data_IF_164279719498
#
_entry.id   IF_164279719498
#
_cell.length_a   1.000
_cell.length_b   1.000
_cell.length_c   1.000
_cell.angle_alpha   90.00
_cell.angle_beta   90.00
_cell.angle_gamma   90.00
#
_symmetry.space_group_name_H-M   'P 1'
#
loop_
_entity.id
_entity.type
_entity.pdbx_description
1 polymer ?
#
# COMPACT_ATOMS: atom_id res chain seq x y z
N UNK A 1 17.87 -3.58 4.97
CA UNK A 1 17.07 -5.28 4.98
C UNK A 1 17.35 -5.39 6.89
N UNK A 2 18.24 -5.23 7.36
CA UNK A 2 18.65 -5.44 8.85
C UNK A 2 17.42 -4.22 9.63
N UNK A 3 17.75 -3.15 9.14
CA UNK A 3 17.30 -2.24 9.88
C UNK A 3 15.37 -2.53 9.53
N UNK A 4 14.97 -3.08 8.50
CA UNK A 4 13.98 -3.65 8.56
C UNK A 4 13.56 -4.53 9.93
N UNK A 5 14.27 -5.56 9.57
CA UNK A 5 13.84 -6.67 10.45
C UNK A 5 13.98 -6.29 11.69
N UNK A 6 14.94 -5.65 12.17
CA UNK A 6 15.33 -5.13 13.33
C UNK A 6 13.63 -3.56 14.21
N UNK A 7 13.24 -3.37 13.12
CA UNK A 7 11.90 -2.51 13.14
C UNK A 7 10.77 -3.78 13.52
N UNK A 8 10.82 -4.69 13.13
CA UNK A 8 9.67 -5.66 12.94
C UNK A 8 9.82 -6.32 14.20
N UNK A 9 10.73 -6.93 14.55
CA UNK A 9 10.68 -6.94 16.05
C UNK A 9 10.69 -6.22 17.36
N UNK A 10 11.07 -5.12 17.18
CA UNK A 10 11.06 -4.05 17.95
C UNK A 10 8.70 -3.80 18.55
N UNK A 11 8.54 -3.98 16.92
CA UNK A 11 7.20 -3.56 16.78
C UNK A 11 6.18 -4.37 17.60
N UNK A 12 6.51 -5.53 16.80
CA UNK A 12 5.98 -6.93 17.82
C UNK A 12 6.06 -7.05 19.47
N UNK A 13 7.06 -6.67 19.92
CA UNK A 13 7.62 -6.64 20.85
C UNK A 13 6.87 -5.70 21.96
N UNK A 14 6.44 -4.59 21.36
CA UNK A 14 6.02 -3.13 21.48
C UNK A 14 3.97 -3.66 21.79
N UNK A 15 4.04 -4.32 20.87
CA UNK A 15 2.52 -4.76 19.97
C UNK A 15 2.10 -5.99 21.21
N UNK A 16 3.25 -6.37 21.51
CA UNK A 16 3.04 -7.51 22.32
C UNK A 16 2.59 -6.69 24.24
N UNK A 17 3.35 -6.26 24.11
CA UNK A 17 3.73 -5.23 25.95
C UNK A 17 2.66 -4.80 25.83
N UNK A 18 2.11 -3.82 25.46
CA UNK A 18 0.26 -3.14 24.58
C UNK A 18 -0.75 -3.99 25.15
N UNK A 19 -0.97 -5.40 24.55
CA UNK A 19 -1.77 -5.98 24.38
C UNK A 19 -2.86 -5.87 23.33
N UNK A 20 -1.86 -5.61 22.34
CA UNK A 20 -2.57 -5.19 20.71
C UNK A 20 -2.91 -6.39 20.45
N UNK A 21 -3.71 -6.66 19.76
CA UNK A 21 -4.18 -7.43 18.71
C UNK A 21 -4.10 -7.75 17.42
N UNK A 22 -3.88 -6.15 17.15
CA UNK A 22 -3.87 -5.78 15.32
C UNK A 22 -2.51 -4.78 15.15
N UNK A 23 -2.07 -4.96 13.56
CA UNK A 23 -1.18 -3.61 13.20
C UNK A 23 -1.55 -3.98 12.03
N UNK A 24 -1.29 -2.68 11.45
CA UNK A 24 -1.23 -2.29 10.20
C UNK A 24 -0.29 -1.52 9.33
N UNK A 25 -0.04 -1.60 7.91
CA UNK A 25 1.62 -1.56 7.57
C UNK A 25 1.28 -0.79 5.77
N UNK A 26 2.02 0.27 5.83
CA UNK A 26 2.30 0.50 4.20
C UNK A 26 3.41 -0.77 3.63
N UNK A 27 3.55 -1.04 2.62
CA UNK A 27 5.38 -1.65 2.37
C UNK A 27 6.49 -1.00 2.31
N UNK A 28 6.20 0.20 2.38
CA UNK A 28 7.27 0.70 2.41
C UNK A 28 7.90 1.15 4.12
N UNK A 29 6.67 1.11 4.42
CA UNK A 29 7.42 1.16 6.23
C UNK A 29 7.89 -0.42 6.90
N UNK A 30 7.42 -1.32 6.18
CA UNK A 30 8.07 -2.41 6.46
C UNK A 30 9.11 -3.08 5.14
N UNK A 31 9.74 -2.49 4.58
CA UNK A 31 10.49 -3.03 3.76
C UNK A 31 11.62 -1.27 3.20
N UNK A 32 12.79 -1.59 2.68
CA UNK A 32 13.13 -0.81 2.07
C UNK A 32 12.90 -0.99 0.40
N UNK A 33 12.64 0.17 -0.26
CA UNK A 33 12.16 0.35 -1.65
C UNK A 33 13.31 -0.85 -2.67
N UNK A 34 14.72 -0.34 -2.30
CA UNK A 34 15.76 -0.38 -3.13
C UNK A 34 15.78 0.05 -4.40
N UNK A 35 16.71 -0.16 -5.34
CA UNK A 35 17.06 0.66 -6.40
C UNK A 35 16.02 0.33 -7.64
N UNK A 36 15.49 -0.64 -7.62
CA UNK A 36 14.45 -1.42 -8.84
C UNK A 36 13.03 -1.63 -8.46
N UNK A 37 12.15 -2.13 -9.23
CA UNK A 37 11.55 -2.58 -8.82
C UNK A 37 11.31 -4.18 -8.08
N UNK A 38 12.70 -4.93 -9.09
CA UNK A 38 12.81 -6.28 -8.73
C UNK A 38 13.24 -6.31 -7.19
N UNK A 39 14.30 -5.16 -6.46
CA UNK A 39 14.74 -4.67 -5.44
C UNK A 39 13.78 -5.24 -4.40
N UNK A 40 12.62 -4.00 -5.09
CA UNK A 40 11.45 -4.21 -4.37
C UNK A 40 10.89 -4.89 -3.78
N UNK A 41 10.50 -5.99 -5.04
CA UNK A 41 9.93 -7.15 -5.05
C UNK A 41 10.48 -8.14 -3.73
N UNK A 42 12.20 -8.13 -4.02
CA UNK A 42 12.85 -9.47 -3.60
C UNK A 42 12.71 -8.77 -1.69
N UNK A 43 12.96 -7.56 -1.50
CA UNK A 43 12.86 -6.62 0.01
C UNK A 43 12.18 -7.00 0.56
N UNK A 44 10.73 -6.47 0.02
CA UNK A 44 9.33 -6.67 0.47
C UNK A 44 8.99 -8.30 0.73
N UNK A 45 9.27 -9.53 -0.01
CA UNK A 45 8.95 -10.51 -0.24
C UNK A 45 9.67 -11.39 0.83
N UNK A 46 10.94 -10.89 1.08
CA UNK A 46 11.41 -11.19 2.75
C UNK A 46 10.70 -10.79 3.76
N UNK A 47 10.50 -9.58 4.04
CA UNK A 47 10.15 -8.71 4.94
C UNK A 47 8.75 -9.52 5.10
N UNK A 48 7.70 -9.97 4.10
CA UNK A 48 6.28 -10.83 4.46
C UNK A 48 6.88 -11.91 5.77
N UNK A 49 8.00 -12.69 5.09
CA UNK A 49 8.22 -13.99 5.84
C UNK A 49 8.64 -13.92 7.31
N UNK A 50 9.63 -12.51 7.77
CA UNK A 50 9.52 -12.15 8.95
C UNK A 50 8.24 -11.35 9.98
N UNK A 51 7.43 -11.27 8.90
CA UNK A 51 5.95 -10.59 9.96
C UNK A 51 4.93 -11.93 10.09
N UNK A 52 5.24 -12.58 9.30
CA UNK A 52 4.50 -13.63 9.21
C UNK A 52 4.36 -14.93 10.42
N UNK A 53 6.07 -15.10 10.64
CA UNK A 53 6.67 -15.52 11.54
C UNK A 53 6.07 -14.44 12.92
N UNK A 54 6.00 -13.51 13.00
CA UNK A 54 5.98 -13.06 13.75
C UNK A 54 4.45 -13.19 14.51
N UNK A 55 3.55 -13.33 13.38
CA UNK A 55 2.03 -13.29 13.35
C UNK A 55 2.37 -14.85 14.00
N UNK A 56 2.92 -15.82 13.74
CA UNK A 56 2.59 -17.15 14.24
C UNK A 56 3.09 -17.27 15.48
N UNK A 57 3.82 -16.40 16.10
CA UNK A 57 4.74 -16.55 17.68
C UNK A 57 3.93 -15.83 18.23
N UNK A 58 3.30 -14.49 18.27
CA UNK A 58 1.93 -13.72 18.74
C UNK A 58 0.78 -13.99 18.79
N UNK A 59 0.42 -14.30 17.58
CA UNK A 59 -0.76 -14.69 18.06
C UNK A 59 -1.34 -12.94 17.11
N UNK A 60 -0.66 -12.24 17.04
CA UNK A 60 -1.03 -10.53 16.68
C UNK A 60 -1.80 -10.77 14.61
N UNK A 61 -2.36 -10.17 14.67
CA UNK A 61 -2.93 -10.37 13.77
C UNK A 61 -2.49 -9.47 12.74
N UNK A 62 -3.12 -9.17 11.37
CA UNK A 62 -2.81 -8.05 10.32
C UNK A 62 -4.22 -7.49 10.26
N UNK A 63 -4.71 -6.55 10.47
CA UNK A 63 -5.92 -5.30 9.92
C UNK A 63 -6.13 -5.23 8.92
N UNK A 64 -5.08 -4.44 8.24
CA UNK A 64 -5.31 -4.12 6.78
C UNK A 64 -3.33 -3.86 6.62
N UNK A 65 -3.08 -4.17 5.71
CA UNK A 65 -2.06 -4.04 4.27
C UNK A 65 -2.81 -2.51 3.38
N UNK A 66 -1.21 -1.71 2.96
CA UNK A 66 -1.66 -0.80 1.88
C UNK A 66 -0.22 -0.14 1.24
N UNK A 67 -0.51 0.19 0.51
CA UNK A 67 0.75 0.75 -0.65
C UNK A 67 0.94 2.24 -0.61
N UNK A 68 2.29 2.19 -0.18
CA UNK A 68 3.08 3.79 -0.08
C UNK A 68 3.53 4.58 -1.03
N UNK A 69 1.68 4.98 -1.80
CA UNK A 69 1.91 5.76 -3.38
C UNK A 69 2.15 6.98 -3.17
N UNK A 70 2.46 8.03 -2.44
CA UNK A 70 2.35 9.33 -1.93
C UNK A 70 4.27 9.69 -1.33
N UNK A 71 5.10 8.97 -1.18
CA UNK A 71 6.08 9.59 -0.24
C UNK A 71 7.40 9.45 -1.45
N UNK A 72 7.74 8.33 -1.99
CA UNK A 72 8.02 8.32 -3.25
C UNK A 72 8.47 10.02 -4.15
N UNK A 73 9.40 10.23 -4.47
CA UNK A 73 9.30 11.33 -5.56
C UNK A 73 8.67 11.44 -6.60
N UNK A 74 8.84 10.19 -7.46
CA UNK A 74 8.06 9.67 -8.36
C UNK A 74 6.18 9.57 -8.19
N UNK A 75 5.95 10.00 -7.35
CA UNK A 75 4.36 10.10 -7.08
C UNK A 75 3.83 11.87 -6.53
N UNK A 76 5.46 12.50 -6.86
CA UNK A 76 4.76 13.65 -6.55
C UNK A 76 3.52 14.74 -7.76
N UNK A 77 3.40 14.02 -8.61
CA UNK A 77 2.36 14.31 -9.68
C UNK A 77 0.78 13.38 -9.25
N UNK A 78 0.88 12.76 -8.71
CA UNK A 78 -0.04 11.65 -8.51
C UNK A 78 0.07 9.80 -8.78
N UNK A 79 -0.40 9.05 -8.46
CA UNK A 79 -0.18 7.41 -8.76
C UNK A 79 -0.89 7.32 -9.44
N UNK A 80 -2.09 6.58 -9.13
CA UNK A 80 -3.52 6.58 -10.29
C UNK A 80 -3.24 7.97 -11.15
N UNK A 81 -3.98 9.16 -10.79
CA UNK A 81 -4.50 9.88 -11.17
C UNK A 81 -3.27 11.00 -12.05
N UNK A 82 -1.81 9.79 -12.01
CA UNK A 82 -0.76 10.91 -12.73
C UNK A 82 -1.05 11.07 -14.11
N UNK A 83 -0.32 12.24 -14.39
CA UNK A 83 -0.34 12.73 -15.99
C UNK A 83 1.26 11.39 -16.66
N UNK A 84 1.77 10.98 -15.98
CA UNK A 84 2.48 9.79 -16.78
C UNK A 84 2.27 8.63 -16.66
N UNK A 85 1.63 7.78 -17.48
CA UNK A 85 1.34 6.10 -17.95
C UNK A 85 2.89 5.26 -17.19
N UNK A 86 3.81 5.75 -16.91
CA UNK A 86 4.76 4.79 -16.05
C UNK A 86 4.71 5.15 -14.81
N UNK A 87 4.17 5.75 -14.31
CA UNK A 87 3.76 5.87 -12.70
C UNK A 87 2.76 5.48 -12.39
N UNK A 88 1.55 5.73 -13.53
CA UNK A 88 0.41 4.70 -13.06
C UNK A 88 0.86 3.07 -12.96
N UNK A 89 1.68 2.82 -13.84
CA UNK A 89 1.79 1.40 -14.56
C UNK A 89 2.74 1.07 -12.64
N UNK A 90 3.39 2.00 -12.27
CA UNK A 90 4.66 1.67 -10.90
C UNK A 90 3.49 1.38 -9.70
N UNK A 91 2.86 2.22 -9.54
CA UNK A 91 1.35 2.60 -8.83
C UNK A 91 0.89 1.12 -8.50
N UNK A 92 0.24 0.57 -9.56
CA UNK A 92 -0.56 -0.66 -9.93
C UNK A 92 0.86 -1.66 -9.77
N UNK A 93 1.52 -1.83 -9.82
CA UNK A 93 2.63 -2.98 -9.72
C UNK A 93 2.87 -2.89 -8.12
N UNK A 94 3.06 -1.79 -7.32
CA UNK A 94 2.51 -1.95 -5.69
C UNK A 94 1.68 -2.04 -5.08
N UNK A 95 0.45 -1.19 -5.49
CA UNK A 95 -0.66 -2.04 -4.97
C UNK A 95 -0.83 -3.44 -5.39
N UNK A 96 -0.43 -4.05 -6.19
CA UNK A 96 -0.58 -5.55 -6.43
C UNK A 96 0.47 -6.17 -5.43
N UNK A 97 1.71 -5.60 -5.55
CA UNK A 97 2.20 -6.59 -4.40
C UNK A 97 1.89 -6.04 -3.23
N UNK A 98 1.48 -4.95 -2.47
CA UNK A 98 0.69 -4.92 -1.22
C UNK A 98 -0.50 -5.63 -0.89
N UNK A 99 -1.24 -5.52 -1.99
CA UNK A 99 -2.66 -6.32 -1.44
C UNK A 99 -2.49 -7.82 -1.29
N UNK A 100 -1.68 -8.55 -2.36
CA UNK A 100 -0.98 -10.01 -2.37
C UNK A 100 0.02 -9.95 -1.17
N UNK A 101 0.90 -9.31 -0.52
CA UNK A 101 0.85 -9.64 0.78
C UNK A 101 0.22 -9.63 2.01
N UNK A 102 -0.61 -8.50 1.83
CA UNK A 102 -1.73 -8.47 3.16
C UNK A 102 -2.82 -9.95 2.85
N UNK A 103 -2.99 -10.10 1.76
CA UNK A 103 -3.70 -11.83 1.33
C UNK A 103 -2.56 -12.69 2.30
N UNK A 104 -1.68 -12.87 2.07
CA UNK A 104 -0.79 -13.80 2.50
C UNK A 104 -0.50 -13.62 4.17
N UNK A 105 -0.40 -12.42 4.27
CA UNK A 105 -0.58 -12.12 6.35
C UNK A 105 -2.15 -12.49 6.92
N UNK A 106 -2.84 -13.05 5.71
CA UNK A 106 -4.16 -13.07 6.37
C UNK A 106 -5.31 -11.52 6.56
N UNK A 107 -4.45 -10.75 6.72
CA UNK A 107 -5.40 -9.07 6.50
C UNK A 107 -6.82 -9.28 5.96
N UNK A 108 -7.80 -8.52 7.05
CA UNK A 108 -8.78 -8.48 7.06
C UNK A 108 -8.94 -7.31 6.26
N UNK A 109 -8.00 -6.81 6.31
CA UNK A 109 -9.06 -5.33 4.72
C UNK A 109 -7.89 -5.05 3.99
N UNK A 110 -8.18 -4.24 2.71
CA UNK A 110 -7.21 -3.34 2.53
C UNK A 110 -7.33 -2.08 2.38
N UNK A 111 -6.45 -1.10 2.23
CA UNK A 111 -6.82 0.08 2.58
C UNK A 111 -6.10 0.70 1.46
N UNK A 112 -7.24 1.94 0.52
CA UNK A 112 -6.56 2.41 -0.39
C UNK A 112 -6.48 4.31 0.28
N UNK A 113 -5.82 4.68 0.33
CA UNK A 113 -5.60 6.67 0.69
C UNK A 113 -4.79 7.06 -0.79
N UNK A 114 -5.70 8.34 -0.99
CA UNK A 114 -5.05 8.72 -2.15
C UNK A 114 -4.31 9.68 -1.70
N UNK A 115 -3.30 9.87 -0.80
CA UNK A 115 -1.91 10.85 -0.57
C UNK A 115 -1.39 12.09 -1.79
N UNK A 116 -2.09 11.47 -2.72
CA UNK A 116 -1.35 11.67 -4.30
C UNK A 116 -2.52 12.43 -4.98
N UNK A 117 -3.41 11.78 -4.74
CA UNK A 117 -4.35 11.39 -5.71
C UNK A 117 -5.54 12.76 -5.44
N UNK A 118 -4.88 13.68 -6.47
CA UNK A 118 -5.50 15.33 -5.87
C UNK A 118 -4.79 16.59 -6.56
N UNK A 119 -5.09 17.45 -6.71
CA UNK A 119 -3.88 18.21 -7.25
C UNK A 119 -3.57 19.17 -6.93
N UNK A 120 -2.67 20.02 -6.86
CA UNK A 120 -2.20 21.35 -6.09
C UNK A 120 -2.70 22.71 -6.88
N UNK A 121 -2.78 22.85 -8.38
CA UNK A 121 -3.09 23.53 -8.96
C UNK A 121 -4.24 23.38 -10.14
N UNK A 122 -5.64 23.67 -10.46
CA UNK A 122 -6.66 23.66 -11.27
C UNK A 122 -5.96 24.17 -13.04
N UNK A 123 -4.92 25.18 -13.20
CA UNK A 123 -4.50 25.38 -14.22
C UNK A 123 -3.52 24.52 -15.47
N UNK A 124 -3.14 23.40 -14.45
CA UNK A 124 -2.60 22.26 -14.72
C UNK A 124 -2.88 20.75 -14.69
N UNK A 125 -4.28 20.69 -14.38
CA UNK A 125 -4.78 19.39 -13.69
C UNK A 125 -6.06 19.48 -14.57
N UNK A 126 -6.29 18.19 -15.46
CA UNK A 126 -7.70 17.46 -16.15
C UNK A 126 -8.09 16.75 -15.31
N UNK A 127 -8.99 17.64 -14.42
CA UNK A 127 -9.90 16.77 -13.21
C UNK A 127 -11.08 15.74 -13.96
N UNK A 128 -11.25 16.12 -15.21
CA UNK A 128 -12.23 14.34 -16.14
C UNK A 128 -11.29 13.05 -15.98
N UNK A 129 -9.94 13.85 -16.79
CA UNK A 129 -9.03 12.78 -17.16
C UNK A 129 -8.40 11.90 -15.85
N UNK A 130 -8.25 12.63 -14.87
CA UNK A 130 -7.46 11.89 -13.86
C UNK A 130 -8.81 10.98 -12.39
N UNK A 131 -9.81 11.58 -12.61
CA UNK A 131 -11.20 10.70 -12.07
C UNK A 131 -11.32 9.54 -12.70
N UNK A 132 -11.31 9.58 -14.35
CA UNK A 132 -12.09 8.54 -15.15
C UNK A 132 -10.59 7.31 -14.88
N UNK A 133 -8.96 7.64 -15.20
CA UNK A 133 -7.99 7.05 -14.24
C UNK A 133 -8.27 5.98 -13.14
N UNK A 134 -8.51 7.03 -11.90
CA UNK A 134 -8.66 6.62 -10.66
C UNK A 134 -9.60 5.58 -10.41
N UNK A 135 -10.84 5.79 -11.49
CA UNK A 135 -12.00 5.19 -11.49
C UNK A 135 -11.54 3.83 -11.92
N UNK A 136 -10.83 4.02 -13.33
CA UNK A 136 -10.29 2.56 -13.71
C UNK A 136 -9.04 1.94 -13.03
N UNK A 137 -8.60 2.34 -12.01
CA UNK A 137 -7.35 2.11 -11.06
C UNK A 137 -8.05 0.97 -10.06
N UNK A 138 -9.19 1.71 -9.34
CA UNK A 138 -9.85 1.30 -8.58
C UNK A 138 -10.85 -0.08 -8.86
N UNK A 139 -11.07 0.51 -10.21
CA UNK A 139 -11.65 -1.24 -11.15
C UNK A 139 -10.79 -2.43 -11.31
N UNK A 140 -9.30 -1.84 -11.19
CA UNK A 140 -8.62 -2.85 -11.25
C UNK A 140 -8.22 -3.45 -9.94
N UNK A 141 -7.61 -3.10 -9.24
CA UNK A 141 -7.82 -3.44 -7.92
C UNK A 141 -8.90 -4.15 -7.67
N UNK A 142 -10.08 -4.47 -7.54
CA UNK A 142 -11.40 -4.73 -7.21
C UNK A 142 -11.20 -6.36 -8.10
N UNK A 143 -10.88 -6.15 -9.55
CA UNK A 143 -10.63 -7.19 -10.78
C UNK A 143 -9.80 -7.94 -9.61
N UNK A 144 -8.62 -7.54 -9.44
CA UNK A 144 -7.61 -7.92 -8.74
C UNK A 144 -7.86 -9.03 -7.87
N UNK A 145 -8.83 -8.22 -6.42
CA UNK A 145 -9.50 -8.96 -5.30
C UNK A 145 -10.01 -10.04 -5.62
N UNK A 146 -11.18 -9.96 -6.04
CA UNK A 146 -11.91 -11.06 -6.69
C UNK A 146 -11.70 -12.63 -7.46
N UNK A 147 -12.34 -13.57 -6.93
CA UNK A 147 -12.30 -14.94 -7.98
C UNK A 147 -11.16 -15.01 -9.20
N UNK A 148 -10.84 -14.43 -9.66
CA UNK A 148 -10.08 -14.59 -10.90
C UNK A 148 -8.99 -14.58 -11.16
N UNK A 149 -8.21 -13.75 -9.72
CA UNK A 149 -6.59 -13.48 -9.43
C UNK A 149 -6.00 -14.05 -8.51
N UNK A 150 -6.64 -13.85 -7.17
CA UNK A 150 -6.23 -14.08 -5.72
C UNK A 150 -7.25 -14.54 -4.52
N UNK A 151 -8.35 -14.26 -4.51
CA UNK A 151 -9.59 -14.44 -3.63
C UNK A 151 -9.32 -14.07 -2.39
N UNK A 152 -8.85 -12.51 -2.59
CA UNK A 152 -8.86 -11.91 -0.87
C UNK A 152 -10.41 -11.49 -0.85
N UNK A 153 -10.48 -11.70 0.61
CA UNK A 153 -11.87 -11.83 1.11
C UNK A 153 -12.32 -11.01 1.92
N UNK A 154 -11.22 -9.81 2.54
CA UNK A 154 -11.15 -8.57 3.17
C UNK A 154 -12.01 -7.53 2.15
N UNK A 155 -12.53 -6.65 2.87
CA UNK A 155 -12.83 -5.65 2.96
C UNK A 155 -12.20 -4.18 1.82
N UNK A 156 -12.26 -3.61 0.59
CA UNK A 156 -11.62 -2.65 0.03
C UNK A 156 -11.77 -1.52 1.55
N UNK A 157 -11.07 -0.56 1.54
CA UNK A 157 -11.49 0.32 2.32
C UNK A 157 -10.68 1.60 1.55
N UNK A 158 -11.72 2.85 1.41
CA UNK A 158 -11.76 4.05 0.85
C UNK A 158 -11.35 5.20 2.46
N UNK A 159 -9.57 5.73 2.29
CA UNK A 159 -10.01 6.26 3.56
C UNK A 159 -9.66 7.80 2.76
N UNK A 160 -11.32 8.43 3.16
CA UNK A 160 -10.95 9.86 2.19
C UNK A 160 -10.35 11.24 3.52
N UNK A 161 -9.51 12.10 2.76
CA UNK A 161 -9.11 13.16 3.40
C UNK A 161 -9.63 14.33 2.39
N UNK A 162 -9.35 15.63 2.90
CA UNK A 162 -9.69 16.62 1.84
C UNK A 162 -8.67 17.40 1.49
N UNK A 163 -7.37 16.59 1.88
CA UNK A 163 -6.34 17.66 1.27
C UNK A 163 -5.44 17.80 2.60
N UNK A 164 -4.04 17.99 1.89
CA UNK A 164 -2.89 17.71 2.47
C UNK A 164 -1.84 16.31 2.40
N UNK A 165 -1.46 16.31 1.68
CA UNK A 165 -0.51 17.29 1.06
C UNK A 165 -1.04 17.90 -0.26
N UNK A 166 -2.08 17.01 -0.97
CA UNK A 166 -2.63 18.17 -2.38
C UNK A 166 -3.37 19.65 -1.86
N UNK A 167 -3.64 20.35 -2.52
CA UNK A 167 -4.52 21.40 -2.44
C UNK A 167 -5.63 21.12 -2.38
N UNK A 168 -5.97 19.96 -2.64
CA UNK A 168 -7.37 19.24 -2.68
C UNK A 168 -7.23 17.71 -3.29
N UNK A 169 -7.62 16.65 -2.41
CA UNK A 169 -8.20 15.23 -2.84
C UNK A 169 -9.31 14.82 -2.88
#
# INVERSE_FOLDING_TARGET
MELAIGKAEAAFEFFSKLGIDYYSFHDTDVAPEGSSIKEYHNNFAQMIEHLKRHQEQSGIKLLWGTANCFSNPRFAAGAASSPDPEVFAYAAAQVFSAMNATLRLKGANYVLWGGREGYETLLNTDLKHEREQLGRFMRMVVEHKHKHKIGFKGDLLIEPKPQEPTKHQ
#
